data_IF_153738177019
#
_entry.id   IF_153738177019
#
_cell.length_a   1.000
_cell.length_b   1.000
_cell.length_c   1.000
_cell.angle_alpha   90.00
_cell.angle_beta   90.00
_cell.angle_gamma   90.00
#
_symmetry.space_group_name_H-M   'P 1'
#
loop_
_entity.id
_entity.type
_entity.pdbx_description
1 polymer ?
#
# COMPACT_ATOMS: atom_id res chain seq x y z
N UNK A 1 -9.40 -15.33 -4.15
CA UNK A 1 -8.77 -13.84 -4.15
C UNK A 1 -7.63 -14.35 -3.17
N UNK A 2 -5.98 -14.18 -3.45
CA UNK A 2 -5.03 -14.22 -3.01
C UNK A 2 -4.50 -12.64 -3.03
N UNK A 3 -3.82 -12.60 -1.91
CA UNK A 3 -3.10 -11.28 -1.91
C UNK A 3 -1.47 -11.27 -3.02
N UNK A 4 -1.36 -10.40 -3.61
CA UNK A 4 -0.31 -9.70 -4.37
C UNK A 4 0.71 -8.35 -4.10
N UNK A 5 1.70 -8.64 -3.82
CA UNK A 5 3.14 -7.57 -3.74
C UNK A 5 3.64 -7.68 -4.92
N UNK A 6 3.23 -6.58 -5.47
CA UNK A 6 3.82 -6.09 -6.81
C UNK A 6 5.26 -5.30 -6.85
N UNK A 7 5.05 -3.88 -6.15
CA UNK A 7 5.69 -3.08 -5.58
C UNK A 7 7.35 -3.42 -4.82
N UNK A 8 7.73 -4.73 -4.26
CA UNK A 8 8.65 -5.17 -3.92
C UNK A 8 8.72 -6.56 -3.45
N UNK A 9 9.87 -6.82 -3.33
CA UNK A 9 10.24 -8.88 -3.35
C UNK A 9 11.31 -8.87 -2.23
N UNK A 10 11.80 -9.98 -1.11
CA UNK A 10 12.57 -10.37 -0.72
C UNK A 10 13.66 -9.67 -0.75
N UNK A 11 14.65 -9.11 -0.35
CA UNK A 11 16.39 -8.95 -0.14
C UNK A 11 16.95 -10.23 -1.11
N UNK A 12 15.76 -11.72 -0.46
CA UNK A 12 16.41 -13.44 -0.43
C UNK A 12 15.92 -13.48 -2.02
N UNK A 13 15.25 -13.12 -2.52
CA UNK A 13 14.92 -13.43 -4.03
C UNK A 13 15.86 -13.44 -4.74
N UNK A 14 15.69 -14.17 -5.72
CA UNK A 14 16.79 -14.51 -6.89
C UNK A 14 16.92 -13.59 -7.78
N UNK A 15 16.28 -12.33 -8.02
CA UNK A 15 16.28 -11.30 -8.79
C UNK A 15 17.10 -9.85 -8.14
N UNK A 16 16.63 -10.13 -7.12
CA UNK A 16 17.18 -9.19 -6.08
C UNK A 16 18.92 -9.61 -6.49
N UNK A 17 18.53 -10.56 -5.41
CA UNK A 17 20.43 -11.32 -5.51
C UNK A 17 21.52 -11.37 -6.90
N UNK A 18 20.53 -12.08 -8.11
CA UNK A 18 21.73 -10.97 -8.49
C UNK A 18 21.60 -9.79 -9.42
N UNK A 19 20.80 -8.69 -8.99
CA UNK A 19 20.69 -7.27 -9.54
C UNK A 19 21.80 -6.67 -8.35
N UNK A 20 21.55 -7.03 -7.52
CA UNK A 20 22.75 -6.35 -5.94
C UNK A 20 24.31 -6.67 -6.60
N UNK A 21 24.42 -7.98 -7.33
CA UNK A 21 26.04 -9.00 -7.78
C UNK A 21 26.44 -7.59 -8.71
N UNK A 22 26.50 -6.81 -9.62
CA UNK A 22 27.01 -6.05 -10.22
C UNK A 22 26.33 -5.09 -10.93
N UNK A 23 26.63 -4.48 -11.79
CA UNK A 23 25.95 -3.08 -12.23
C UNK A 23 25.67 -3.28 -14.09
N UNK A 24 26.30 -4.95 -14.25
CA UNK A 24 26.16 -5.31 -15.43
C UNK A 24 25.65 -7.04 -15.44
N UNK A 25 24.50 -7.06 -15.00
CA UNK A 25 23.96 -8.15 -15.54
C UNK A 25 22.81 -8.02 -15.89
N UNK A 26 22.23 -9.08 -16.08
CA UNK A 26 20.63 -9.30 -17.04
C UNK A 26 19.58 -8.43 -16.12
N UNK A 27 19.51 -8.32 -14.39
CA UNK A 27 18.88 -8.32 -13.83
C UNK A 27 19.32 -6.66 -13.20
N UNK A 28 20.03 -6.03 -13.45
CA UNK A 28 20.78 -4.57 -13.20
C UNK A 28 20.25 -4.04 -12.80
N UNK A 29 19.02 -3.36 -13.60
CA UNK A 29 17.83 -2.25 -13.51
C UNK A 29 16.62 -2.76 -13.56
N UNK A 30 16.27 -3.90 -12.76
CA UNK A 30 14.77 -4.44 -12.11
C UNK A 30 14.75 -4.03 -10.52
N UNK A 31 16.19 -3.63 -10.33
CA UNK A 31 15.36 -2.87 -8.65
C UNK A 31 15.59 -1.20 -9.06
N UNK A 32 15.35 -0.28 -8.16
CA UNK A 32 15.76 1.18 -8.04
C UNK A 32 16.88 1.45 -7.35
N UNK A 33 18.20 1.33 -8.29
CA UNK A 33 19.54 2.32 -7.69
C UNK A 33 19.31 3.13 -8.13
N UNK A 34 20.45 4.10 -7.33
CA UNK A 34 21.18 5.05 -7.50
C UNK A 34 22.43 5.84 -6.86
N UNK A 35 23.34 6.25 -8.11
CA UNK A 35 24.61 6.47 -6.90
C UNK A 35 23.93 7.49 -5.87
N UNK A 36 25.60 7.80 -4.70
CA UNK A 36 25.67 7.96 -3.86
C UNK A 36 25.87 9.77 -4.22
N UNK A 37 25.45 10.51 -3.60
CA UNK A 37 25.60 12.54 -3.56
C UNK A 37 27.34 12.66 -3.93
N UNK A 38 28.40 13.24 -3.93
CA UNK A 38 29.28 13.69 -3.95
C UNK A 38 29.63 13.32 -2.29
N UNK A 39 29.30 14.09 -1.58
CA UNK A 39 29.27 13.73 -0.09
C UNK A 39 28.86 11.99 0.67
N UNK A 40 28.70 11.24 -0.09
CA UNK A 40 28.38 9.73 -0.28
C UNK A 40 27.02 9.64 0.27
N UNK A 41 25.92 10.70 0.79
CA UNK A 41 24.61 10.53 1.21
C UNK A 41 24.10 9.75 0.18
N UNK A 42 22.67 9.59 0.67
CA UNK A 42 21.62 8.92 -0.39
C UNK A 42 21.08 10.03 -1.55
N UNK A 43 20.53 9.85 -2.67
CA UNK A 43 20.74 10.44 -3.89
C UNK A 43 19.11 11.44 -3.28
N UNK A 44 18.41 11.57 -2.33
CA UNK A 44 17.53 12.63 -1.64
C UNK A 44 17.04 11.81 -0.28
N UNK A 45 15.72 12.87 0.20
CA UNK A 45 15.59 12.63 1.62
C UNK A 45 14.22 11.68 1.82
N UNK A 46 13.92 10.61 0.89
CA UNK A 46 12.34 9.62 0.94
C UNK A 46 12.76 8.70 2.17
N UNK A 47 11.34 8.76 2.53
CA UNK A 47 11.69 8.37 4.25
C UNK A 47 10.96 6.97 3.97
N UNK A 48 11.10 5.55 4.76
CA UNK A 48 10.44 4.50 4.48
C UNK A 48 9.77 4.41 5.63
N UNK A 49 8.53 4.10 5.47
CA UNK A 49 7.05 3.98 5.63
C UNK A 49 6.80 3.28 7.36
N UNK A 50 7.97 2.16 7.29
CA UNK A 50 8.76 1.91 9.06
C UNK A 50 9.73 2.86 9.59
N UNK A 51 9.66 3.93 9.13
CA UNK A 51 10.79 4.70 9.86
C UNK A 51 12.29 4.90 9.43
N UNK A 52 12.98 5.65 9.62
CA UNK A 52 14.21 5.87 8.75
C UNK A 52 14.79 6.31 7.18
N UNK A 53 15.79 6.05 6.68
CA UNK A 53 15.87 6.16 5.29
C UNK A 53 15.19 5.49 4.02
N UNK A 54 14.35 5.89 3.51
CA UNK A 54 14.45 4.92 1.99
C UNK A 54 14.96 4.20 1.26
N UNK A 55 16.85 4.77 1.73
CA UNK A 55 17.32 4.19 0.76
C UNK A 55 18.69 3.48 1.61
N UNK A 56 19.33 2.62 1.19
CA UNK A 56 20.21 1.47 1.83
C UNK A 56 21.39 0.94 0.95
N UNK A 57 22.58 1.31 1.55
CA UNK A 57 23.35 1.17 0.80
C UNK A 57 23.96 -0.45 0.41
N UNK A 58 24.34 -0.68 -0.88
CA UNK A 58 25.08 -2.20 -0.88
C UNK A 58 26.41 -2.17 -1.57
N UNK A 59 27.49 -2.29 -0.67
CA UNK A 59 28.84 -2.30 -1.00
C UNK A 59 29.22 -3.17 -1.68
N UNK A 60 28.61 -4.18 -2.38
CA UNK A 60 29.12 -4.79 -3.57
C UNK A 60 28.72 -3.69 -4.82
N UNK A 61 27.65 -3.04 -4.85
CA UNK A 61 27.31 -2.68 -6.07
C UNK A 61 27.78 -1.43 -6.11
N UNK A 62 27.79 -0.66 -5.07
CA UNK A 62 28.64 0.67 -4.39
C UNK A 62 27.14 1.51 -5.04
N UNK A 63 26.14 1.41 -4.48
CA UNK A 63 24.70 1.85 -4.75
C UNK A 63 23.93 1.87 -3.99
N UNK A 64 23.22 3.41 -4.02
CA UNK A 64 21.65 2.72 -2.58
C UNK A 64 20.84 2.08 -3.45
N UNK A 65 20.06 0.98 -2.82
CA UNK A 65 18.72 0.87 -3.41
C UNK A 65 17.29 1.55 -2.63
N UNK A 66 16.87 1.76 -2.82
CA UNK A 66 15.15 1.89 -2.46
C UNK A 66 14.39 0.89 -1.78
N UNK A 67 14.05 1.48 -0.51
CA UNK A 67 12.88 0.48 0.38
C UNK A 67 11.62 1.11 0.81
N UNK A 68 11.16 1.60 0.10
CA UNK A 68 9.65 2.10 0.57
C UNK A 68 8.88 1.41 2.19
N UNK A 69 9.41 0.06 2.22
CA UNK A 69 9.49 -0.73 3.58
C UNK A 69 10.38 -1.33 4.02
N UNK A 70 10.29 -2.34 4.73
CA UNK A 70 11.78 -3.02 5.40
C UNK A 70 13.18 -2.83 4.21
N UNK A 71 14.05 -2.16 5.02
CA UNK A 71 15.17 -2.74 3.75
C UNK A 71 15.74 -3.88 3.24
N UNK A 72 15.00 -5.05 3.56
CA UNK A 72 15.17 -6.36 3.55
C UNK A 72 13.51 -6.65 2.46
N UNK A 73 13.07 -5.56 1.92
CA UNK A 73 12.05 -5.65 1.04
C UNK A 73 12.21 -4.08 -0.20
N UNK A 74 13.10 -4.92 -0.95
CA UNK A 74 13.80 -3.53 -1.81
C UNK A 74 12.48 -3.27 -3.23
N UNK A 75 12.82 -2.04 -3.29
CA UNK A 75 11.77 -1.85 -4.61
C UNK A 75 11.78 -2.29 -6.16
N UNK A 76 11.06 -3.45 -6.45
CA UNK A 76 11.00 -3.35 -8.23
C UNK A 76 11.44 -2.22 -9.00
N UNK A 77 11.65 -1.70 -9.99
CA UNK A 77 11.78 -0.44 -10.94
C UNK A 77 10.74 -0.36 -11.91
N UNK A 78 9.53 -0.40 -11.76
CA UNK A 78 8.51 -0.59 -12.52
C UNK A 78 8.95 0.61 -13.71
N UNK A 79 9.46 1.30 -13.74
CA UNK A 79 9.90 2.33 -15.19
C UNK A 79 10.35 1.11 -15.88
N UNK A 80 11.44 -0.03 -15.77
CA UNK A 80 12.16 -1.32 -16.56
C UNK A 80 10.14 -1.96 -17.14
N UNK A 81 10.28 -1.96 -18.21
CA UNK A 81 8.82 -2.46 -18.87
C UNK A 81 9.46 -4.48 -18.87
N UNK A 82 10.20 -4.81 -18.17
CA UNK A 82 10.98 -6.52 -18.16
C UNK A 82 10.29 -6.63 -16.76
N UNK A 83 10.19 -5.77 -16.08
CA UNK A 83 9.43 -5.81 -14.59
C UNK A 83 8.13 -5.48 -14.91
N UNK A 84 7.58 -5.20 -15.31
CA UNK A 84 6.04 -4.53 -15.09
C UNK A 84 5.45 -6.07 -15.54
N UNK A 85 5.88 -6.61 -17.15
CA UNK A 85 5.97 -7.89 -17.90
C UNK A 85 5.81 -8.79 -16.92
N UNK A 86 7.01 -9.11 -16.19
CA UNK A 86 7.11 -10.17 -15.47
C UNK A 86 5.98 -10.31 -13.72
N UNK A 87 5.68 -9.16 -13.52
CA UNK A 87 4.65 -8.65 -12.79
C UNK A 87 3.27 -9.29 -13.28
N UNK A 88 2.89 -8.77 -14.06
CA UNK A 88 1.78 -9.26 -14.82
C UNK A 88 1.73 -10.93 -15.30
N UNK A 89 2.80 -11.46 -16.15
CA UNK A 89 2.98 -12.92 -15.97
C UNK A 89 2.67 -13.87 -14.57
N UNK A 90 3.20 -12.73 -13.00
CA UNK A 90 2.96 -13.49 -11.81
C UNK A 90 1.50 -13.48 -11.95
N UNK A 91 0.83 -12.36 -11.76
CA UNK A 91 -0.59 -12.35 -11.77
C UNK A 91 -1.17 -13.77 -12.67
N UNK A 92 -1.32 -13.66 -14.02
CA UNK A 92 -1.65 -14.85 -14.85
C UNK A 92 -1.69 -15.80 -14.99
N UNK A 93 -0.34 -16.19 -13.99
CA UNK A 93 0.03 -17.59 -13.65
C UNK A 93 -0.92 -17.93 -12.47
N UNK A 94 -1.36 -17.60 -11.78
CA UNK A 94 -2.62 -17.43 -10.63
C UNK A 94 -3.76 -17.14 -11.24
N UNK A 95 -3.86 -16.85 -12.24
CA UNK A 95 -5.31 -16.67 -12.66
C UNK A 95 -5.48 -18.30 -13.29
N UNK A 96 -4.78 -18.22 -14.16
CA UNK A 96 -4.69 -20.14 -15.04
C UNK A 96 -4.59 -20.92 -13.50
N UNK A 97 -4.63 -21.07 -12.50
CA UNK A 97 -4.30 -22.00 -11.39
C UNK A 97 -5.89 -21.88 -10.71
N UNK A 98 -6.70 -21.41 -11.32
CA UNK A 98 -7.75 -20.63 -10.97
C UNK A 98 -8.35 -20.16 -9.80
N UNK A 99 -7.43 -18.80 -9.30
CA UNK A 99 -7.57 -18.05 -8.04
C UNK A 99 -8.11 -16.75 -9.33
N UNK A 100 -9.71 -16.86 -8.43
CA UNK A 100 -10.75 -15.33 -8.72
C UNK A 100 -10.77 -14.04 -8.66
N UNK A 101 -9.15 -13.71 -8.16
CA UNK A 101 -8.67 -12.63 -8.44
C UNK A 101 -8.26 -12.08 -6.88
N UNK A 102 -7.34 -10.97 -7.04
CA UNK A 102 -5.99 -10.27 -5.85
C UNK A 102 -6.52 -9.55 -5.41
N UNK A 103 -6.23 -9.22 -4.03
CA UNK A 103 -6.14 -7.99 -3.17
C UNK A 103 -4.35 -7.63 -3.79
N UNK A 104 -4.19 -6.19 -4.15
CA UNK A 104 -3.15 -5.90 -4.74
C UNK A 104 -2.64 -4.86 -3.43
N UNK A 105 -1.60 -5.30 -2.95
CA UNK A 105 -0.86 -4.77 -1.60
C UNK A 105 -0.22 -3.29 -1.82
N UNK A 106 -0.18 -2.39 -1.58
CA UNK A 106 0.43 -1.10 -1.74
C UNK A 106 0.44 -1.04 -3.04
N UNK A 107 -0.76 -0.54 -3.61
CA UNK A 107 -0.90 -0.60 -5.27
C UNK A 107 -0.36 0.50 -5.59
N UNK A 108 -0.47 1.79 -4.84
CA UNK A 108 0.23 3.24 -5.20
C UNK A 108 1.83 3.15 -5.49
N UNK A 109 2.51 1.84 -4.47
CA UNK A 109 3.94 2.49 -4.82
C UNK A 109 4.79 1.81 -6.11
N UNK A 110 4.58 1.10 -6.96
CA UNK A 110 5.38 0.29 -7.81
C UNK A 110 5.42 1.21 -8.54
N UNK A 111 5.65 2.92 -8.70
CA UNK A 111 6.45 3.95 -9.61
C UNK A 111 6.72 4.74 -8.45
N UNK A 112 7.66 5.00 -8.55
CA UNK A 112 8.58 6.47 -7.67
C UNK A 112 8.92 7.45 -9.18
N UNK A 113 9.19 8.70 -8.67
CA UNK A 113 9.28 9.70 -9.27
C UNK A 113 11.22 9.80 -10.14
N UNK A 114 11.40 9.35 -11.85
CA UNK A 114 12.46 8.87 -12.16
C UNK A 114 13.44 10.13 -11.78
N UNK A 115 12.98 11.32 -11.35
CA UNK A 115 14.11 12.61 -11.07
C UNK A 115 14.17 12.44 -10.39
N UNK A 116 13.71 11.75 -9.02
CA UNK A 116 14.76 11.57 -7.78
C UNK A 116 14.40 12.55 -6.94
N UNK A 117 13.55 13.74 -7.27
CA UNK A 117 13.54 14.70 -6.49
C UNK A 117 12.80 14.28 -4.69
N UNK A 118 13.08 15.38 -4.08
CA UNK A 118 13.13 15.36 -2.73
C UNK A 118 11.45 16.04 -2.05
N UNK A 119 11.64 15.07 -1.27
CA UNK A 119 10.07 15.14 -1.03
C UNK A 119 10.02 16.69 -0.07
N UNK A 120 8.91 17.31 0.08
CA UNK A 120 8.83 18.53 0.93
C UNK A 120 8.32 18.31 2.05
N UNK A 121 8.77 19.27 3.13
CA UNK A 121 8.64 18.99 4.44
C UNK A 121 6.87 18.74 4.87
N UNK A 122 6.41 17.87 5.92
CA UNK A 122 5.09 18.46 6.21
C UNK A 122 5.21 19.11 6.95
N UNK A 123 4.26 20.25 7.55
CA UNK A 123 3.82 21.12 8.41
C UNK A 123 3.45 20.16 9.73
N UNK A 124 3.78 20.85 11.25
CA UNK A 124 3.44 19.37 11.89
C UNK A 124 1.97 19.45 12.80
N UNK A 125 0.93 20.52 12.60
CA UNK A 125 -0.71 20.30 12.07
C UNK A 125 -0.88 19.22 11.97
N UNK A 126 -0.54 19.18 10.17
CA UNK A 126 -0.93 17.71 8.94
C UNK A 126 -0.16 16.32 9.50
N UNK A 127 0.60 16.35 10.31
CA UNK A 127 1.35 15.04 10.53
C UNK A 127 0.21 14.32 11.29
N UNK A 128 -0.21 13.13 10.20
CA UNK A 128 -1.54 12.34 10.97
C UNK A 128 -0.72 10.73 10.61
N UNK A 129 -0.73 9.79 11.55
CA UNK A 129 -0.65 8.65 11.21
C UNK A 129 -1.96 8.12 10.65
N UNK A 130 -1.77 7.55 9.82
CA UNK A 130 -2.79 6.44 9.13
C UNK A 130 -2.06 5.27 8.74
N UNK A 131 -2.49 4.41 9.55
CA UNK A 131 -1.87 3.11 9.62
C UNK A 131 -0.44 3.10 9.88
N UNK A 132 0.25 4.12 11.03
CA UNK A 132 1.92 4.10 11.61
C UNK A 132 1.29 5.13 12.29
N UNK A 133 1.92 5.56 13.55
CA UNK A 133 2.10 6.14 14.61
C UNK A 133 2.64 7.79 14.57
N UNK A 134 1.75 8.58 14.55
CA UNK A 134 1.85 10.30 14.07
C UNK A 134 3.36 10.58 13.87
N UNK A 135 4.10 10.33 15.25
CA UNK A 135 5.60 10.57 15.87
C UNK A 135 6.43 9.42 15.17
N UNK A 136 6.26 8.85 13.85
CA UNK A 136 6.88 7.93 12.87
C UNK A 136 7.58 8.84 11.95
N UNK A 137 8.54 9.29 11.75
CA UNK A 137 9.26 10.24 10.78
C UNK A 137 8.75 10.20 9.37
N UNK A 138 8.06 9.20 8.68
CA UNK A 138 7.51 9.22 7.73
C UNK A 138 6.27 10.31 7.44
N UNK A 139 5.46 10.73 9.01
CA UNK A 139 5.08 11.73 8.96
C UNK A 139 5.21 12.91 8.49
N UNK A 140 6.85 13.27 8.85
CA UNK A 140 7.30 14.30 8.67
C UNK A 140 7.47 15.07 7.38
N UNK A 141 7.31 14.71 6.23
CA UNK A 141 7.14 14.65 4.92
C UNK A 141 6.49 14.24 3.75
N UNK A 142 5.82 15.33 3.23
CA UNK A 142 4.65 14.65 2.14
C UNK A 142 5.70 13.49 0.89
N UNK A 143 4.65 12.72 0.29
CA UNK A 143 5.24 11.55 -0.32
C UNK A 143 4.49 11.89 -1.59
N UNK A 144 5.34 12.90 -2.49
CA UNK A 144 4.81 13.59 -3.57
C UNK A 144 5.62 12.77 -4.31
N UNK A 145 6.92 11.93 -4.55
CA UNK A 145 8.21 11.08 -5.17
C UNK A 145 8.06 10.06 -5.35
N UNK A 146 7.99 9.49 -3.76
CA UNK A 146 8.43 8.25 -3.86
C UNK A 146 6.98 7.19 -3.96
N UNK A 147 6.33 7.33 -4.16
CA UNK A 147 4.92 6.84 -4.69
C UNK A 147 3.73 7.24 -5.04
N UNK A 148 2.41 6.58 -5.74
CA UNK A 148 1.44 7.36 -6.00
C UNK A 148 1.62 8.49 -7.49
N UNK A 149 2.60 7.58 -8.52
CA UNK A 149 3.11 8.31 -9.74
C UNK A 149 1.95 8.49 -10.88
N UNK A 150 1.79 8.86 -11.97
CA UNK A 150 0.68 8.77 -12.54
C UNK A 150 1.11 7.90 -13.32
N UNK A 151 2.43 7.45 -14.00
CA UNK A 151 2.58 6.29 -14.74
C UNK A 151 1.85 4.85 -14.35
N UNK A 152 1.32 5.42 -12.58
CA UNK A 152 0.50 3.69 -12.30
C UNK A 152 -0.72 3.68 -13.08
N UNK A 153 -0.97 4.76 -13.63
CA UNK A 153 -2.43 4.33 -13.86
C UNK A 153 -2.65 3.28 -15.12
N UNK A 154 -0.75 3.33 -15.85
CA UNK A 154 -1.17 2.76 -16.80
C UNK A 154 -0.95 1.45 -16.52
N UNK A 155 -0.22 1.16 -15.81
CA UNK A 155 -0.15 -0.42 -14.52
C UNK A 155 -1.29 -1.03 -14.54
N UNK A 156 -2.51 -0.27 -13.58
CA UNK A 156 -3.63 -0.32 -13.21
C UNK A 156 -4.90 -0.92 -14.63
N UNK A 157 -4.31 0.13 -15.56
CA UNK A 157 -5.13 -0.72 -16.75
C UNK A 157 -4.53 -1.72 -17.54
N UNK A 158 -3.44 -2.41 -17.55
CA UNK A 158 -2.93 -3.71 -17.58
C UNK A 158 -3.28 -4.59 -16.70
N UNK A 159 -3.09 -4.46 -15.64
CA UNK A 159 -3.85 -5.70 -14.68
C UNK A 159 -5.29 -6.10 -15.04
N UNK A 160 -6.04 -4.68 -15.27
CA UNK A 160 -7.92 -4.80 -15.60
C UNK A 160 -7.59 -5.29 -16.92
N UNK A 161 -7.08 -5.67 -18.26
CA UNK A 161 -6.93 -5.82 -19.32
C UNK A 161 -6.48 -7.58 -19.14
N UNK A 162 -5.91 -7.83 -18.29
CA UNK A 162 -5.34 -9.02 -17.95
C UNK A 162 -6.60 -9.91 -17.04
N UNK A 163 -7.17 -9.09 -16.22
CA UNK A 163 -8.38 -9.66 -15.29
C UNK A 163 -9.63 -9.78 -16.24
N UNK A 164 -10.17 -9.03 -17.07
CA UNK A 164 -11.09 -9.21 -18.09
C UNK A 164 -10.89 -10.34 -18.81
N UNK A 165 -9.96 -10.81 -19.10
CA UNK A 165 -9.53 -11.91 -20.11
C UNK A 165 -10.00 -13.53 -19.09
N UNK A 166 -10.22 -13.33 -17.56
CA UNK A 166 -10.58 -14.39 -16.93
C UNK A 166 -12.35 -14.41 -16.40
N UNK A 167 -12.89 -15.40 -16.73
CA UNK A 167 -14.64 -15.11 -15.98
C UNK A 167 -14.35 -14.83 -14.54
N UNK A 168 -15.24 -13.67 -14.25
CA UNK A 168 -15.74 -13.26 -13.35
C UNK A 168 -14.05 -12.86 -11.57
N UNK A 169 -12.95 -13.12 -12.78
CA UNK A 169 -11.76 -11.95 -12.20
C UNK A 169 -11.76 -10.71 -11.63
N UNK A 170 -11.37 -10.93 -10.23
CA UNK A 170 -11.30 -8.85 -9.84
C UNK A 170 -10.18 -8.33 -8.93
N UNK A 171 -10.15 -7.45 -8.83
CA UNK A 171 -8.81 -6.75 -8.13
C UNK A 171 -9.45 -6.11 -7.14
N UNK A 172 -9.41 -5.74 -5.98
CA UNK A 172 -9.00 -5.22 -4.57
C UNK A 172 -7.52 -4.57 -4.56
N UNK A 173 -7.27 -3.08 -4.53
CA UNK A 173 -6.63 -2.48 -4.16
C UNK A 173 -6.23 -1.87 -2.69
N UNK A 174 -5.41 -2.25 -2.50
CA UNK A 174 -5.02 -1.36 -1.30
C UNK A 174 -4.12 0.02 -0.96
N UNK A 175 -4.86 0.82 -1.24
CA UNK A 175 -4.04 2.37 -1.09
C UNK A 175 -4.11 3.25 -0.28
N UNK A 176 -2.88 3.55 0.17
CA UNK A 176 -2.34 4.62 1.43
C UNK A 176 -1.08 5.97 0.39
N UNK A 177 -1.98 7.41 0.07
CA UNK A 177 -1.57 8.77 -0.55
C UNK A 177 -1.82 9.74 0.38
N UNK A 178 -1.66 10.57 0.29
CA UNK A 178 -1.17 11.94 0.54
C UNK A 178 -3.22 12.19 0.31
N UNK A 179 -3.99 11.56 -0.86
CA UNK A 179 -5.39 12.18 -0.53
C UNK A 179 -5.84 10.84 -1.15
N UNK A 180 -5.75 9.70 -0.21
CA UNK A 180 -6.14 8.81 -0.47
C UNK A 180 -7.58 8.05 -1.01
N UNK A 181 -8.59 9.28 -0.66
CA UNK A 181 -9.95 9.54 -1.28
C UNK A 181 -9.38 9.42 -2.74
N UNK A 182 -8.53 10.85 -3.23
CA UNK A 182 -9.06 11.10 -4.80
C UNK A 182 -8.38 9.69 -5.40
N UNK A 183 -7.10 9.49 -4.57
CA UNK A 183 -6.37 8.38 -5.56
C UNK A 183 -7.04 6.92 -5.46
N UNK A 184 -7.91 6.76 -4.54
CA UNK A 184 -9.15 5.66 -4.22
C UNK A 184 -10.07 5.69 -5.23
N UNK A 185 -10.61 7.13 -6.04
CA UNK A 185 -11.42 7.27 -6.87
C UNK A 185 -11.36 7.15 -8.35
N UNK A 186 -9.63 7.72 -8.17
CA UNK A 186 -9.21 7.63 -9.81
C UNK A 186 -8.81 5.84 -10.10
N UNK A 187 -8.09 5.22 -9.09
CA UNK A 187 -7.71 4.21 -9.36
C UNK A 187 -9.21 3.22 -9.97
N UNK A 188 -10.10 3.73 -9.20
CA UNK A 188 -11.51 2.43 -9.08
C UNK A 188 -12.48 3.01 -9.97
N UNK A 189 -12.45 2.41 -11.65
CA UNK A 189 -13.44 2.59 -12.60
C UNK A 189 -13.54 1.84 -13.12
N UNK A 190 -13.94 1.83 -14.67
CA UNK A 190 -14.10 0.83 -15.76
C UNK A 190 -13.00 0.09 -16.30
N UNK A 191 -11.99 1.07 -16.31
CA UNK A 191 -10.87 0.99 -16.79
C UNK A 191 -9.81 0.62 -16.15
N UNK A 192 -9.94 0.36 -14.56
CA UNK A 192 -8.60 0.08 -13.77
C UNK A 192 -9.03 -0.87 -12.74
N UNK A 193 -9.04 -0.70 -11.33
CA UNK A 193 -9.87 -1.45 -10.33
C UNK A 193 -11.12 -1.81 -10.34
N UNK A 194 -11.28 -2.97 -9.69
CA UNK A 194 -12.47 -2.87 -9.39
C UNK A 194 -13.34 -2.12 -8.19
N UNK A 195 -12.25 -2.57 -7.39
CA UNK A 195 -12.68 -2.00 -5.92
C UNK A 195 -11.59 -1.17 -5.51
N UNK A 196 -11.65 -0.60 -4.63
CA UNK A 196 -10.38 -0.08 -3.59
C UNK A 196 -10.77 0.24 -1.96
N UNK A 197 -9.60 -0.04 -1.00
CA UNK A 197 -9.92 0.77 0.02
C UNK A 197 -8.92 1.66 0.38
N UNK A 198 -8.93 2.58 1.46
CA UNK A 198 -8.09 3.52 1.86
C UNK A 198 -7.82 3.17 3.39
N UNK A 199 -6.85 3.64 4.25
CA UNK A 199 -6.59 3.74 5.53
C UNK A 199 -7.48 5.00 5.77
N UNK A 200 -8.45 5.25 5.34
CA UNK A 200 -9.23 6.47 6.05
C UNK A 200 -9.82 5.76 7.57
N UNK A 201 -10.49 5.05 7.63
CA UNK A 201 -11.68 4.52 8.30
C UNK A 201 -10.46 3.74 9.57
N UNK A 202 -8.88 3.29 9.20
CA UNK A 202 -8.40 2.75 9.81
C UNK A 202 -7.19 3.49 10.88
N UNK A 203 -7.82 4.63 11.06
CA UNK A 203 -7.46 5.42 12.24
C UNK A 203 -8.09 5.22 13.59
N UNK A 204 -7.96 6.35 14.85
CA UNK A 204 -8.08 6.48 16.20
C UNK A 204 -9.50 6.92 16.46
N UNK A 205 -9.73 7.92 15.47
CA UNK A 205 -10.97 8.80 15.25
C UNK A 205 -12.20 8.03 14.76
N UNK A 206 -13.19 7.63 15.79
CA UNK A 206 -14.45 6.67 15.35
C UNK A 206 -15.43 7.92 15.50
N UNK A 207 -15.20 8.94 15.68
CA UNK A 207 -16.42 10.27 15.50
C UNK A 207 -17.17 10.31 14.48
N UNK A 208 -18.70 10.23 14.89
CA UNK A 208 -19.82 9.95 13.56
C UNK A 208 -19.73 11.57 12.60
N UNK A 209 -19.07 12.67 13.02
CA UNK A 209 -18.51 13.08 12.08
C UNK A 209 -17.46 12.83 11.04
N UNK A 210 -16.51 12.08 11.52
CA UNK A 210 -15.23 11.89 10.84
C UNK A 210 -15.72 10.90 10.05
N UNK A 211 -16.94 9.80 10.40
CA UNK A 211 -16.77 8.98 9.41
C UNK A 211 -17.77 9.60 8.61
N UNK A 212 -18.65 10.15 8.67
CA UNK A 212 -19.68 11.10 7.77
C UNK A 212 -18.94 11.60 6.68
N UNK A 213 -17.99 12.60 7.48
CA UNK A 213 -17.05 13.27 6.43
C UNK A 213 -16.47 12.44 5.31
N UNK A 214 -15.55 11.39 5.70
CA UNK A 214 -14.79 10.44 5.03
C UNK A 214 -16.06 9.68 3.99
N UNK A 215 -17.47 9.47 4.07
CA UNK A 215 -18.04 8.41 2.97
C UNK A 215 -18.80 9.52 2.41
N UNK A 216 -18.96 10.33 2.36
CA UNK A 216 -19.40 11.82 1.77
C UNK A 216 -18.57 12.13 1.29
N UNK A 217 -17.13 12.53 1.39
CA UNK A 217 -15.75 12.77 0.60
C UNK A 217 -15.72 12.23 -0.47
N UNK A 218 -15.79 10.63 -0.18
CA UNK A 218 -15.49 9.41 -1.20
C UNK A 218 -16.46 9.37 -2.07
N UNK A 219 -17.60 9.46 -1.70
CA UNK A 219 -19.01 9.86 -2.84
C UNK A 219 -18.99 10.55 -3.98
N UNK A 220 -18.60 12.03 -3.16
CA UNK A 220 -18.16 13.12 -4.10
C UNK A 220 -17.23 12.86 -5.05
N UNK A 221 -15.94 11.73 -4.43
CA UNK A 221 -15.19 11.47 -5.78
C UNK A 221 -15.39 10.76 -6.71
N UNK A 222 -15.80 9.56 -6.27
CA UNK A 222 -15.97 8.28 -6.86
C UNK A 222 -17.47 8.44 -7.74
N UNK A 223 -16.98 9.03 -8.88
CA UNK A 223 -18.10 9.03 -9.78
C UNK A 223 -18.86 8.10 -10.47
N UNK A 224 -17.67 7.66 -10.85
CA UNK A 224 -17.43 5.49 -11.50
C UNK A 224 -16.37 4.53 -11.04
N UNK A 225 -17.07 3.92 -10.51
CA UNK A 225 -16.62 2.73 -9.60
C UNK A 225 -17.14 2.52 -8.50
N UNK A 226 -16.85 1.59 -7.94
CA UNK A 226 -17.23 1.02 -6.60
C UNK A 226 -16.18 1.01 -5.53
N UNK A 227 -16.40 1.56 -4.14
CA UNK A 227 -15.78 1.86 -3.16
C UNK A 227 -15.56 0.30 -2.15
N UNK A 228 -14.55 0.28 -1.01
CA UNK A 228 -14.99 -0.76 -0.62
C UNK A 228 -14.27 -0.39 0.63
N UNK A 229 -14.97 -0.83 2.02
CA UNK A 229 -14.91 -0.07 3.32
C UNK A 229 -13.97 -1.34 4.09
N UNK A 230 -13.45 -0.58 4.94
CA UNK A 230 -12.40 -1.78 5.79
C UNK A 230 -12.24 -0.85 7.20
N UNK A 231 -12.46 -1.06 8.01
CA UNK A 231 -12.52 -0.50 9.63
C UNK A 231 -11.08 -1.44 10.31
N UNK A 232 -10.93 -2.53 10.24
CA UNK A 232 -9.73 -2.95 10.87
C UNK A 232 -8.72 -3.75 9.48
N UNK A 233 -7.78 -3.78 9.53
CA UNK A 233 -7.08 -4.79 8.59
C UNK A 233 -5.38 -5.43 10.15
N UNK A 234 -4.57 -6.39 8.95
CA UNK A 234 -3.55 -6.35 9.81
C UNK A 234 -2.43 -5.69 10.33
N UNK A 235 -2.30 -4.51 9.55
CA UNK A 235 -2.02 -3.37 9.78
C UNK A 235 -2.08 -2.10 10.85
N UNK A 236 -3.48 -2.16 11.53
CA UNK A 236 -3.99 -1.56 13.17
C UNK A 236 -4.48 -2.37 13.71
N UNK A 237 -4.29 -2.05 14.98
CA UNK A 237 -5.05 -2.61 15.83
C UNK A 237 -6.19 -2.76 15.53
N UNK A 238 -7.01 -3.84 16.20
CA UNK A 238 -8.68 -3.79 15.29
C UNK A 238 -9.31 -3.03 16.05
N UNK A 239 -10.71 -2.80 15.52
CA UNK A 239 -11.31 -1.64 15.80
C UNK A 239 -12.00 -1.83 16.73
N UNK A 240 -12.63 -3.08 17.49
CA UNK A 240 -13.01 -2.91 18.57
C UNK A 240 -12.68 -2.83 19.94
N UNK A 241 -10.82 -2.77 20.01
CA UNK A 241 -10.10 -2.42 20.76
C UNK A 241 -9.84 -1.10 20.66
N UNK A 242 -9.61 -0.64 19.29
CA UNK A 242 -9.04 0.57 18.85
C UNK A 242 -10.09 1.93 19.29
N UNK A 243 -11.35 1.52 19.02
CA UNK A 243 -12.49 2.27 19.09
C UNK A 243 -13.21 2.38 20.82
N UNK A 244 -12.98 1.04 21.08
CA UNK A 244 -13.89 0.62 22.32
C UNK A 244 -12.91 0.23 23.82
N UNK A 245 -11.66 0.82 23.37
CA UNK A 245 -10.73 -0.08 24.39
C UNK A 245 -10.44 -1.08 24.95
N UNK A 246 -10.48 -1.63 26.09
CA UNK A 246 -9.72 -2.85 26.80
C UNK A 246 -11.33 -3.38 27.14
N UNK A 247 -12.27 -2.69 27.43
CA UNK A 247 -13.39 -2.92 27.97
C UNK A 247 -14.89 -2.72 27.03
N UNK A 248 -14.18 -2.97 25.76
CA UNK A 248 -15.35 -3.20 24.44
C UNK A 248 -16.41 -4.06 24.78
N UNK A 249 -17.71 -4.12 24.56
CA UNK A 249 -18.45 -5.02 24.69
C UNK A 249 -18.88 -5.80 22.94
N UNK A 250 -19.95 -6.35 23.14
CA UNK A 250 -20.29 -7.49 21.99
C UNK A 250 -20.99 -6.18 21.21
N UNK A 251 -21.95 -5.26 22.02
CA UNK A 251 -22.82 -4.27 21.35
C UNK A 251 -22.13 -3.39 21.04
N UNK A 252 -20.65 -3.29 20.75
CA UNK A 252 -20.06 -2.50 19.87
C UNK A 252 -19.35 -3.09 19.02
N UNK A 253 -19.14 -4.29 19.09
CA UNK A 253 -18.66 -5.25 17.84
C UNK A 253 -19.68 -5.17 16.67
N UNK A 254 -21.19 -5.33 17.17
CA UNK A 254 -22.07 -5.96 16.08
C UNK A 254 -22.57 -4.46 15.89
N UNK A 255 -22.15 -3.17 16.27
CA UNK A 255 -22.45 -1.71 15.69
C UNK A 255 -21.37 -1.70 14.85
N UNK A 256 -20.17 -1.88 15.08
CA UNK A 256 -19.00 -1.69 13.59
C UNK A 256 -19.26 -2.63 12.97
N UNK A 257 -20.09 -3.30 12.87
CA UNK A 257 -19.90 -4.53 11.70
C UNK A 257 -20.94 -3.95 11.12
N UNK A 258 -22.20 -3.47 11.62
CA UNK A 258 -23.61 -2.84 11.08
C UNK A 258 -23.22 -1.76 10.41
N UNK A 259 -22.22 -0.85 10.67
CA UNK A 259 -22.24 0.28 10.62
C UNK A 259 -21.08 0.57 8.87
N UNK A 260 -20.39 -0.66 8.70
CA UNK A 260 -19.61 -0.66 7.29
C UNK A 260 -20.78 -1.85 6.63
N UNK A 261 -21.50 -2.70 6.56
CA UNK A 261 -22.22 -3.12 5.95
C UNK A 261 -23.63 -2.12 5.54
N UNK A 262 -23.83 -0.77 6.36
CA UNK A 262 -24.97 -0.29 5.61
C UNK A 262 -24.43 0.77 4.81
N UNK A 263 -22.91 0.55 4.24
CA UNK A 263 -22.51 1.62 3.32
C UNK A 263 -22.68 1.25 2.12
N UNK A 264 -22.68 2.04 1.36
CA UNK A 264 -22.70 1.56 -0.29
C UNK A 264 -21.14 1.02 -0.11
N UNK A 265 -20.98 0.19 -0.94
CA UNK A 265 -20.12 -0.47 -1.43
C UNK A 265 -19.55 -2.22 -1.02
N UNK A 266 -18.17 -2.55 -1.26
CA UNK A 266 -17.98 -3.95 -0.90
C UNK A 266 -17.37 -3.65 0.57
N UNK A 267 -17.57 -5.10 1.30
CA UNK A 267 -17.61 -4.56 2.95
C UNK A 267 -16.21 -5.50 2.78
N UNK A 268 -14.81 -5.33 3.81
CA UNK A 268 -13.62 -5.82 3.90
C UNK A 268 -13.66 -6.32 5.14
N UNK A 269 -14.16 -7.27 5.47
CA UNK A 269 -13.77 -7.63 7.20
C UNK A 269 -12.59 -8.64 7.50
N UNK A 270 -12.04 -7.51 8.46
CA UNK A 270 -10.89 -8.16 8.98
C UNK A 270 -10.63 -9.91 9.72
N UNK A 271 -10.39 -10.63 9.59
CA UNK A 271 -10.19 -12.10 9.94
C UNK A 271 -10.73 -12.23 11.43
N UNK A 272 -12.02 -12.50 11.64
CA UNK A 272 -12.02 -12.29 13.48
C UNK A 272 -12.91 -11.35 13.77
N UNK A 273 -12.99 -10.29 13.07
CA UNK A 273 -13.79 -8.76 13.04
C UNK A 273 -15.42 -9.60 13.32
N UNK A 274 -15.97 -10.45 12.83
CA UNK A 274 -17.13 -11.22 12.72
C UNK A 274 -17.57 -11.77 13.78
N UNK A 275 -16.59 -12.12 14.45
CA UNK A 275 -16.48 -12.09 15.89
C UNK A 275 -16.44 -11.07 17.31
N UNK A 276 -16.38 -10.48 16.64
CA UNK A 276 -15.92 -8.92 17.71
C UNK A 276 -14.81 -9.13 18.31
N UNK A 277 -13.35 -9.63 17.68
CA UNK A 277 -11.99 -10.23 18.48
C UNK A 277 -11.51 -9.11 18.93
N UNK A 278 -11.20 -9.10 20.39
CA UNK A 278 -10.53 -7.51 20.73
C UNK A 278 -8.81 -7.73 19.62
N UNK A 279 -7.69 -6.81 20.26
CA UNK A 279 -6.80 -6.76 19.82
C UNK A 279 -5.70 -7.98 20.96
N UNK A 280 -4.75 -8.77 20.52
CA UNK A 280 -4.34 -9.87 21.56
C UNK A 280 -2.95 -8.66 21.72
N UNK A 281 -2.89 -8.54 23.45
CA UNK A 281 -1.77 -8.25 23.82
C UNK A 281 -0.67 -8.89 23.80
N UNK A 282 0.56 -9.66 22.94
CA UNK A 282 1.29 -10.33 23.08
C UNK A 282 2.57 -10.07 23.81
N UNK A 283 3.11 -10.21 24.71
CA UNK A 283 3.95 -9.94 25.33
C UNK A 283 5.41 -10.16 24.13
N UNK A 284 6.53 -9.14 24.03
CA UNK A 284 7.23 -8.99 22.55
C UNK A 284 8.31 -10.48 23.11
N UNK A 285 8.57 -11.23 24.62
CA UNK A 285 9.28 -12.14 24.35
C UNK A 285 8.32 -13.63 24.20
N UNK A 286 7.43 -13.10 23.19
CA UNK A 286 6.37 -14.12 23.05
C UNK A 286 5.76 -14.35 21.45
N UNK A 287 6.70 -13.14 21.14
CA UNK A 287 6.93 -13.38 19.48
C UNK A 287 8.50 -13.97 19.08
#
# INVERSE_FOLDING_TARGET
MIDQVLSHCSSDHAWFRESRASRDNPKADWFVWADAKPDGTPPNNWLSIFGGPAWKWEPRRGQYYLHNFLSSQPDLNFHNPEVRAAQLDNLEFWLDRGVDGFRLDSINFPYHDAQLRDNPPKPPELRTGRGFSADNPYAFQYHYYNNTQPENLGLLEDVRALLDRYADAGALGEISSEDSLATTAEYCNDQRLHMGYSFELLTSDCSAAYIRGTVEALEAKMTAGWPCWAISNHDVQRAVTRWGGTDADDALAKQLVALVCSLRGTVCLYQGEELGLPEADVPYEAL
#
